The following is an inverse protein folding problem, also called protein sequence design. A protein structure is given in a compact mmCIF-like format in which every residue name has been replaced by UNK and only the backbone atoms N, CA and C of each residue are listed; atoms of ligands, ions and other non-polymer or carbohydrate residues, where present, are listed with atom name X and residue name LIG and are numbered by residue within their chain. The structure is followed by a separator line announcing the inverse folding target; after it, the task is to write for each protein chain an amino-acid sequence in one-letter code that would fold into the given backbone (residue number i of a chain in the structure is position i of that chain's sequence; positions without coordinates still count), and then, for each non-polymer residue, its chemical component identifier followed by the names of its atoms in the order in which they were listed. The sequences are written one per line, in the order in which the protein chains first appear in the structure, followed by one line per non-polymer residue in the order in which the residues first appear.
data_IF_331637586518
#
_entry.id   IF_331637586518
#
_cell.length_a   1.000
_cell.length_b   1.000
_cell.length_c   1.000
_cell.angle_alpha   90.00
_cell.angle_beta   90.00
_cell.angle_gamma   90.00
#
_symmetry.space_group_name_H-M   'P 1'
#
loop_
_entity.id
_entity.type
_entity.pdbx_description
1 polymer ?
#
# COMPACT_ATOMS: atom_id res chain seq x y z
N UNK A 1 -11.79 26.83 0.82
CA UNK A 1 -12.22 25.93 2.01
C UNK A 1 -13.28 25.28 2.00
N UNK A 2 -12.44 23.91 1.44
CA UNK A 2 -13.84 22.22 1.75
C UNK A 2 -14.95 22.82 2.27
N UNK A 3 -16.10 22.98 2.31
CA UNK A 3 -17.12 23.14 3.38
C UNK A 3 -17.85 21.51 3.99
N UNK A 4 -16.85 20.39 4.34
CA UNK A 4 -17.35 19.31 4.39
C UNK A 4 -17.73 19.16 5.84
N UNK A 5 -18.68 18.73 5.63
CA UNK A 5 -18.90 18.06 7.49
C UNK A 5 -18.61 16.57 7.23
N UNK A 6 -17.77 16.88 9.22
CA UNK A 6 -17.38 15.55 9.81
C UNK A 6 -18.01 15.16 11.00
N UNK A 7 -18.60 14.19 10.67
CA UNK A 7 -19.16 13.12 11.89
C UNK A 7 -18.52 12.18 12.71
N UNK A 8 -17.91 12.42 13.86
CA UNK A 8 -17.44 11.85 14.57
C UNK A 8 -18.43 11.03 15.17
N UNK A 9 -17.73 9.60 15.58
CA UNK A 9 -18.93 8.52 15.91
C UNK A 9 -19.80 8.01 15.46
N UNK A 10 -20.15 8.47 14.40
CA UNK A 10 -21.32 8.14 13.27
C UNK A 10 -20.78 6.65 12.29
N UNK A 11 -21.87 6.00 13.23
CA UNK A 11 -21.32 4.77 12.43
C UNK A 11 -22.47 3.98 11.08
N UNK A 12 -22.33 3.95 10.02
CA UNK A 12 -22.84 3.72 9.01
C UNK A 12 -23.33 2.00 9.25
N UNK A 13 -24.50 1.71 9.12
CA UNK A 13 -24.69 0.32 9.17
C UNK A 13 -25.47 -0.22 7.64
N UNK A 14 -26.27 0.41 6.84
CA UNK A 14 -26.76 0.22 5.72
C UNK A 14 -26.14 1.10 4.61
N UNK A 15 -26.90 1.06 3.57
CA UNK A 15 -26.92 1.70 1.84
C UNK A 15 -28.65 1.77 2.09
N UNK A 16 -28.70 3.17 1.37
CA UNK A 16 -30.52 3.23 1.36
C UNK A 16 -30.31 3.47 -0.31
N UNK A 17 -31.42 2.47 -1.13
CA UNK A 17 -31.60 2.53 -2.54
C UNK A 17 -32.86 3.67 -2.67
N UNK A 18 -33.01 3.81 -4.22
CA UNK A 18 -33.82 4.16 -4.51
C UNK A 18 -35.14 3.03 -5.33
N UNK A 19 -35.96 3.35 -5.75
CA UNK A 19 -36.92 2.43 -6.29
C UNK A 19 -36.57 1.45 -7.73
N UNK A 20 -35.31 2.12 -7.89
CA UNK A 20 -34.76 1.71 -9.19
C UNK A 20 -33.39 0.86 -9.17
N UNK A 21 -33.16 0.60 -7.55
CA UNK A 21 -32.02 -0.26 -6.46
C UNK A 21 -30.70 0.58 -7.28
N UNK A 22 -30.83 1.50 -7.43
CA UNK A 22 -29.42 2.70 -7.35
C UNK A 22 -29.01 2.95 -5.69
N UNK A 23 -27.92 3.00 -5.29
CA UNK A 23 -27.51 3.16 -4.40
C UNK A 23 -27.81 4.93 -3.96
N UNK A 24 -29.10 5.66 -3.09
CA UNK A 24 -29.21 6.57 -2.62
C UNK A 24 -29.10 7.13 -1.29
N UNK A 25 -27.60 7.13 -0.48
CA UNK A 25 -27.58 7.51 0.82
C UNK A 25 -27.13 6.51 1.53
N UNK A 26 -26.89 6.53 2.54
CA UNK A 26 -26.78 5.94 4.06
C UNK A 26 -27.74 5.15 5.33
N UNK A 27 -28.18 4.36 5.96
CA UNK A 27 -28.62 4.62 7.59
C UNK A 27 -26.98 4.35 7.99
N UNK A 28 -27.68 5.34 9.32
CA UNK A 28 -26.71 5.65 10.14
C UNK A 28 -27.15 6.14 11.54
N UNK A 29 -25.76 5.76 12.90
CA UNK A 29 -26.22 5.80 14.18
C UNK A 29 -25.08 6.58 14.48
N UNK A 30 -25.45 7.80 15.52
CA UNK A 30 -24.03 8.46 16.40
C UNK A 30 -23.79 7.72 17.89
N UNK A 31 -23.76 8.33 18.75
CA UNK A 31 -23.27 7.71 20.21
C UNK A 31 -24.62 7.34 20.82
N UNK A 32 -25.73 7.69 20.80
CA UNK A 32 -27.11 7.89 20.96
C UNK A 32 -27.80 6.63 20.67
N UNK A 33 -27.47 5.72 19.65
CA UNK A 33 -27.73 4.61 18.55
C UNK A 33 -29.11 4.65 18.00
N UNK A 34 -29.28 5.80 17.52
CA UNK A 34 -30.52 5.98 16.53
C UNK A 34 -30.28 5.84 15.73
N UNK A 35 -31.22 5.38 15.06
CA UNK A 35 -30.67 5.00 13.09
C UNK A 35 -31.07 6.45 12.95
N UNK A 36 -30.41 7.02 11.54
CA UNK A 36 -31.01 8.10 10.92
C UNK A 36 -30.84 7.81 9.77
N UNK A 37 -31.17 8.30 8.25
CA UNK A 37 -31.21 7.93 7.21
C UNK A 37 -30.94 9.27 6.75
N UNK A 38 -29.36 9.17 5.67
CA UNK A 38 -28.66 10.19 4.77
C UNK A 38 -29.22 10.38 3.47
N UNK A 39 -29.84 10.96 2.50
CA UNK A 39 -29.87 10.77 1.44
C UNK A 39 -28.70 11.41 0.62
N UNK A 40 -28.32 10.87 -0.12
CA UNK A 40 -27.05 11.26 -1.37
C UNK A 40 -27.09 10.64 -2.41
N UNK A 41 -26.85 11.81 -3.79
CA UNK A 41 -26.53 11.35 -5.06
C UNK A 41 -25.62 10.13 -5.22
N UNK A 42 -24.77 10.46 -4.51
CA UNK A 42 -23.67 9.66 -4.50
C UNK A 42 -22.88 9.00 -3.03
N UNK A 43 -22.96 7.84 -2.35
CA UNK A 43 -21.91 7.20 -1.91
C UNK A 43 -20.24 6.87 -1.78
N UNK A 44 -19.59 7.30 -1.25
CA UNK A 44 -18.15 7.04 -1.63
C UNK A 44 -17.77 6.14 -0.41
N UNK A 45 -17.90 4.51 -0.51
CA UNK A 45 -17.41 3.78 0.27
C UNK A 45 -15.57 4.12 0.83
N UNK A 46 -14.77 4.47 1.87
CA UNK A 46 -13.44 5.19 1.68
C UNK A 46 -13.15 4.05 3.14
N UNK A 47 -13.68 3.13 3.21
CA UNK A 47 -13.92 2.63 4.73
C UNK A 47 -13.18 0.90 4.61
N UNK A 48 -11.99 1.03 3.87
CA UNK A 48 -10.60 0.36 4.46
C UNK A 48 -10.83 -1.06 3.60
N UNK A 49 -9.89 -2.03 3.74
CA UNK A 49 -10.14 -3.48 3.18
C UNK A 49 -11.33 -4.38 3.24
N UNK A 50 -11.92 -3.86 4.39
CA UNK A 50 -12.93 -4.74 5.01
C UNK A 50 -14.61 -3.52 4.27
N UNK A 51 -14.76 -3.09 3.72
CA UNK A 51 -15.32 -2.45 3.30
C UNK A 51 -17.11 -2.78 3.56
N UNK A 52 -17.68 -2.56 4.17
CA UNK A 52 -18.80 -2.12 4.11
C UNK A 52 -19.60 -1.78 3.00
N UNK A 53 -19.27 -0.92 2.43
CA UNK A 53 -19.92 0.02 1.20
C UNK A 53 -20.07 -1.19 0.07
N UNK A 54 -18.54 -1.65 -0.17
CA UNK A 54 -17.93 -3.08 -1.23
C UNK A 54 -19.22 -4.04 -1.10
N UNK A 55 -18.83 -4.69 0.24
CA UNK A 55 -20.06 -5.78 0.80
C UNK A 55 -21.64 -5.62 0.23
N UNK A 56 -22.03 -4.06 1.11
CA UNK A 56 -23.22 -4.20 0.51
C UNK A 56 -24.20 -3.55 -1.39
N UNK A 57 -23.16 -3.32 -1.93
CA UNK A 57 -23.68 -3.14 -3.34
C UNK A 57 -22.52 -4.61 -3.68
N UNK A 58 -22.43 -5.83 -3.53
CA UNK A 58 -21.89 -6.92 -4.16
C UNK A 58 -20.29 -6.51 -4.48
N UNK A 59 -19.52 -6.17 -4.56
CA UNK A 59 -17.98 -5.48 -5.06
C UNK A 59 -17.34 -6.43 -4.10
N UNK A 60 -17.50 -7.02 -3.11
CA UNK A 60 -16.74 -7.46 -2.09
C UNK A 60 -15.46 -8.35 -2.73
N UNK A 61 -15.71 -9.33 -3.97
CA UNK A 61 -14.84 -9.99 -4.48
C UNK A 61 -13.95 -9.35 -5.43
N UNK A 62 -12.73 -9.16 -4.61
CA UNK A 62 -11.72 -8.50 -6.43
C UNK A 62 -11.71 -9.34 -7.40
N UNK A 63 -11.64 -9.24 -8.58
CA UNK A 63 -11.28 -9.37 -9.95
C UNK A 63 -10.32 -9.47 -9.84
N UNK A 64 -9.15 -8.91 -9.41
CA UNK A 64 -7.87 -9.40 -9.54
C UNK A 64 -7.11 -9.37 -8.15
N UNK A 65 -6.52 -10.81 -8.02
CA UNK A 65 -5.90 -10.31 -6.29
C UNK A 65 -4.53 -10.94 -6.66
N UNK A 66 -3.70 -10.83 -5.51
CA UNK A 66 -2.58 -11.24 -5.42
C UNK A 66 -1.93 -11.19 -3.64
N UNK A 67 -1.70 -12.84 -3.59
CA UNK A 67 -0.99 -12.74 -2.06
C UNK A 67 0.15 -11.89 -2.19
N UNK A 68 0.26 -12.02 -0.61
CA UNK A 68 1.76 -11.24 -0.19
C UNK A 68 2.38 -12.86 0.19
N UNK A 69 3.07 -12.92 -0.20
CA UNK A 69 4.91 -13.63 0.45
C UNK A 69 5.26 -13.16 1.47
N UNK A 70 5.04 -11.98 2.13
CA UNK A 70 5.26 -11.50 3.25
C UNK A 70 4.04 -11.44 4.14
N UNK A 71 4.82 -11.14 5.68
CA UNK A 71 4.26 -10.39 6.89
C UNK A 71 4.31 -9.52 7.39
N UNK A 72 4.10 -8.31 7.51
CA UNK A 72 4.52 -7.15 8.68
C UNK A 72 4.12 -7.02 9.68
N UNK A 73 5.43 -7.02 10.64
CA UNK A 73 5.46 -6.66 12.39
C UNK A 73 6.65 -5.39 12.05
N UNK A 74 5.85 -4.69 12.96
CA UNK A 74 6.24 -2.98 13.62
C UNK A 74 5.72 -2.81 15.39
N UNK A 75 6.85 -2.12 15.21
CA UNK A 75 6.77 -1.04 16.73
C UNK A 75 7.38 0.06 16.31
N UNK A 76 6.80 1.44 17.29
CA UNK A 76 7.76 2.53 17.39
C UNK A 76 8.25 2.75 18.09
N UNK A 77 9.86 3.32 18.15
CA UNK A 77 10.64 3.36 18.59
C UNK A 77 10.95 4.79 19.07
N UNK A 78 11.57 4.60 20.53
CA UNK A 78 12.56 6.35 21.21
C UNK A 78 13.83 6.49 19.72
N UNK A 79 13.36 7.23 18.89
CA UNK A 79 14.80 7.73 17.95
C UNK A 79 15.81 8.81 18.72
N UNK A 80 17.11 8.47 18.96
CA UNK A 80 18.14 9.07 19.39
C UNK A 80 19.01 9.69 18.85
N UNK A 81 18.45 9.49 17.53
CA UNK A 81 19.83 9.64 16.27
C UNK A 81 19.04 11.32 15.31
N UNK A 82 19.46 12.47 16.05
CA UNK A 82 18.32 13.30 15.01
C UNK A 82 19.00 13.67 13.94
N UNK A 83 20.11 13.02 13.00
CA UNK A 83 20.43 12.90 11.60
C UNK A 83 19.65 12.57 10.76
N UNK A 84 18.96 11.02 11.49
CA UNK A 84 17.80 10.46 10.49
C UNK A 84 16.43 10.98 11.12
N UNK A 85 16.15 11.83 11.59
CA UNK A 85 14.71 13.03 11.46
C UNK A 85 13.94 13.10 10.06
N UNK A 86 14.78 12.97 8.94
CA UNK A 86 14.23 13.71 7.84
C UNK A 86 14.39 12.30 7.16
N UNK A 87 15.33 11.06 7.35
CA UNK A 87 14.81 10.07 6.37
C UNK A 87 14.09 9.09 6.68
N UNK A 88 13.66 8.20 5.55
CA UNK A 88 12.87 7.45 5.53
C UNK A 88 14.05 6.47 4.66
N UNK A 89 14.39 5.08 5.29
CA UNK A 89 15.04 4.22 4.89
C UNK A 89 14.75 2.70 4.83
N UNK A 90 14.64 1.80 4.13
CA UNK A 90 14.59 0.83 3.27
C UNK A 90 16.10 -0.14 3.07
N UNK A 91 16.23 -1.67 3.81
CA UNK A 91 16.64 -2.13 3.54
C UNK A 91 16.70 -3.86 3.44
N UNK A 92 17.09 -4.20 2.53
CA UNK A 92 16.65 -5.88 1.82
C UNK A 92 17.91 -6.98 2.66
N UNK A 93 17.51 -7.57 3.54
CA UNK A 93 18.43 -9.01 3.89
C UNK A 93 17.88 -10.10 3.19
N UNK A 94 18.64 -10.76 2.37
CA UNK A 94 18.19 -12.13 1.62
C UNK A 94 16.54 -12.07 1.33
N UNK A 95 15.72 -12.57 2.16
CA UNK A 95 14.29 -12.44 2.22
C UNK A 95 13.56 -11.44 2.81
N UNK A 96 14.61 -11.05 4.08
CA UNK A 96 13.97 -9.82 4.87
C UNK A 96 14.29 -8.77 4.30
N UNK A 97 12.72 -7.66 4.41
CA UNK A 97 12.79 -6.90 4.17
C UNK A 97 12.72 -5.76 5.58
N UNK A 98 13.46 -4.67 5.88
CA UNK A 98 13.50 -3.54 6.83
C UNK A 98 12.90 -2.29 6.44
N UNK A 99 12.73 -1.86 7.00
CA UNK A 99 12.37 -0.06 7.14
C UNK A 99 12.52 0.59 8.64
N UNK A 100 13.08 1.75 7.95
CA UNK A 100 12.15 2.64 9.40
C UNK A 100 12.07 3.84 8.62
N UNK A 101 11.24 4.51 9.42
CA UNK A 101 10.19 5.74 9.53
C UNK A 101 10.06 6.63 10.45
N UNK A 102 10.77 7.86 10.17
CA UNK A 102 10.55 8.62 10.99
C UNK A 102 8.85 9.16 10.94
N UNK A 103 8.46 9.33 12.39
CA UNK A 103 7.41 10.04 12.84
C UNK A 103 7.46 10.59 13.62
N UNK A 104 6.24 11.08 13.94
CA UNK A 104 5.75 12.59 15.03
C UNK A 104 6.53 12.16 16.81
N UNK A 105 7.08 13.29 17.56
CA UNK A 105 7.28 12.90 18.89
C UNK A 105 8.50 12.28 18.84
N UNK A 106 9.59 12.58 18.01
CA UNK A 106 10.48 11.67 18.03
C UNK A 106 10.88 10.23 18.25
N UNK A 107 9.53 9.78 17.12
CA UNK A 107 10.28 8.23 17.19
C UNK A 107 10.35 7.74 15.82
N UNK A 108 10.50 6.53 15.88
CA UNK A 108 10.91 5.87 14.44
C UNK A 108 10.14 4.67 14.57
N UNK A 109 9.04 4.27 13.74
CA UNK A 109 8.51 3.08 13.37
C UNK A 109 9.35 2.28 12.34
N UNK A 110 9.79 1.46 13.16
CA UNK A 110 10.55 -0.11 12.93
C UNK A 110 9.61 -1.07 12.17
N UNK A 111 9.52 -1.37 10.70
CA UNK A 111 8.83 -2.19 10.27
C UNK A 111 9.97 -3.51 9.87
N UNK A 112 9.77 -4.89 10.12
CA UNK A 112 10.03 -5.51 9.05
C UNK A 112 8.97 -6.69 8.55
N UNK A 113 9.31 -7.17 7.50
CA UNK A 113 8.47 -7.92 6.48
C UNK A 113 9.74 -9.29 5.68
N UNK A 114 9.28 -10.43 6.53
CA UNK A 114 10.10 -11.65 6.65
C UNK A 114 9.06 -12.38 5.62
N UNK A 115 9.63 -13.39 5.42
CA UNK A 115 8.53 -14.30 4.36
C UNK A 115 7.26 -14.77 5.32
N UNK A 116 6.05 -15.05 4.38
CA UNK A 116 5.14 -15.61 5.45
C UNK A 116 5.24 -16.88 5.93
N UNK A 117 6.55 -17.85 5.55
CA UNK A 117 6.97 -19.09 6.27
C UNK A 117 7.32 -19.03 7.35
N UNK A 118 7.74 -17.97 8.12
CA UNK A 118 8.15 -17.66 9.30
C UNK A 118 7.30 -17.44 10.22
N UNK A 119 5.89 -17.31 9.75
CA UNK A 119 4.92 -16.49 10.70
C UNK A 119 4.32 -17.52 12.00
N UNK A 120 5.22 -18.72 12.19
CA UNK A 120 5.11 -19.84 13.00
C UNK A 120 5.84 -18.68 14.34
N UNK A 121 6.87 -18.82 14.06
CA UNK A 121 8.33 -17.82 15.11
C UNK A 121 7.69 -16.82 15.35
N UNK A 122 6.86 -16.02 14.92
CA UNK A 122 6.38 -14.96 15.42
C UNK A 122 5.08 -14.89 16.05
N UNK A 123 4.34 -16.40 16.04
CA UNK A 123 3.28 -16.54 16.78
C UNK A 123 3.43 -17.33 17.87
N UNK A 124 4.38 -17.59 17.95
CA UNK A 124 5.26 -18.29 19.12
C UNK A 124 5.80 -17.52 20.57
N UNK A 125 6.63 -16.56 19.18
CA UNK A 125 7.63 -14.98 20.33
C UNK A 125 7.45 -13.67 19.11
N UNK A 126 6.48 -13.26 19.13
CA UNK A 126 6.34 -11.72 18.32
C UNK A 126 7.41 -10.65 18.42
N UNK A 127 7.43 -10.44 19.97
CA UNK A 127 8.68 -9.79 19.99
C UNK A 127 10.01 -10.30 20.16
N UNK A 128 10.51 -11.46 20.60
CA UNK A 128 11.62 -12.12 19.99
C UNK A 128 12.16 -12.26 18.63
N UNK A 129 11.25 -12.86 18.32
CA UNK A 129 11.06 -13.20 16.85
C UNK A 129 11.23 -11.82 15.86
N UNK A 130 10.60 -10.59 16.29
CA UNK A 130 10.99 -9.23 15.86
C UNK A 130 12.15 -8.63 15.84
N UNK A 131 12.53 -8.71 17.22
CA UNK A 131 13.87 -8.24 17.62
C UNK A 131 15.08 -8.98 16.68
N UNK A 132 15.15 -10.57 16.59
CA UNK A 132 15.95 -11.52 16.19
C UNK A 132 15.99 -10.58 14.29
N UNK A 133 14.85 -10.36 13.60
CA UNK A 133 14.86 -10.07 12.19
C UNK A 133 15.29 -8.80 12.32
N UNK A 134 15.06 -7.79 13.30
CA UNK A 134 16.07 -6.55 12.97
C UNK A 134 17.19 -6.74 13.24
N UNK A 135 18.24 -7.88 14.39
CA UNK A 135 19.06 -7.92 14.22
C UNK A 135 19.93 -8.87 12.86
N UNK A 136 19.15 -9.45 12.23
CA UNK A 136 19.82 -9.92 10.57
C UNK A 136 19.80 -9.24 9.40
N UNK A 137 19.03 -7.49 10.08
CA UNK A 137 19.59 -6.83 9.07
C UNK A 137 20.33 -5.60 9.64
N UNK A 138 21.50 -5.47 9.38
CA UNK A 138 22.60 -5.25 9.95
C UNK A 138 22.39 -3.02 10.19
N UNK A 139 21.99 -2.71 8.97
CA UNK A 139 21.84 -1.43 9.09
C UNK A 139 20.50 -0.52 10.01
N UNK A 140 19.65 -2.13 9.71
CA UNK A 140 18.38 -1.28 10.45
C UNK A 140 18.95 -1.55 11.83
N UNK A 141 19.31 -2.80 12.37
CA UNK A 141 19.67 -3.09 13.83
C UNK A 141 20.85 -1.55 14.11
N UNK A 142 21.57 -1.13 13.57
CA UNK A 142 22.46 0.08 13.44
C UNK A 142 21.79 1.17 13.96
N UNK A 143 20.52 1.10 13.33
CA UNK A 143 19.94 2.70 12.92
C UNK A 143 18.98 2.21 14.18
N UNK A 144 19.19 1.57 14.93
CA UNK A 144 17.94 1.29 16.10
C UNK A 144 19.09 1.15 17.40
N UNK A 145 20.34 1.41 17.24
CA UNK A 145 21.28 0.71 18.38
C UNK A 145 21.04 2.02 19.51
N UNK A 146 20.80 1.55 20.98
CA UNK A 146 20.37 2.48 21.76
C UNK A 146 18.70 3.23 21.57
N UNK A 147 18.05 2.87 20.79
CA UNK A 147 16.91 3.24 20.79
C UNK A 147 15.55 2.32 21.80
N UNK A 148 14.63 3.09 22.25
CA UNK A 148 13.73 2.37 23.09
C UNK A 148 12.64 1.73 22.08
N UNK A 149 12.23 0.71 22.65
CA UNK A 149 10.43 0.11 21.73
C UNK A 149 9.47 0.74 22.56
N UNK A 150 8.87 1.84 22.15
CA UNK A 150 7.42 1.93 23.01
C UNK A 150 6.03 0.99 22.69
N UNK A 151 5.64 0.89 23.98
CA UNK A 151 4.29 -0.28 23.87
C UNK A 151 4.57 -1.52 23.09
N UNK A 152 4.32 -2.11 22.75
CA UNK A 152 4.34 -3.62 21.95
C UNK A 152 4.18 -3.37 20.27
N UNK A 153 4.62 -4.56 19.82
CA UNK A 153 4.85 -5.02 18.63
C UNK A 153 3.43 -5.32 18.10
N UNK A 154 3.02 -5.01 16.77
CA UNK A 154 2.10 -5.04 16.10
C UNK A 154 2.15 -6.08 14.88
N UNK A 155 1.32 -6.52 13.74
CA UNK A 155 1.07 -7.11 13.14
C UNK A 155 0.49 -7.12 12.26
N UNK A 156 0.60 -6.69 11.21
CA UNK A 156 -0.48 -7.53 9.68
C UNK A 156 -0.19 -8.51 9.20
N UNK A 157 -1.23 -9.65 8.92
CA UNK A 157 -0.82 -11.03 8.03
C UNK A 157 -1.94 -10.69 6.94
N UNK A 158 -1.87 -11.91 6.93
CA UNK A 158 -2.71 -12.02 5.21
C UNK A 158 -3.03 -11.29 4.43
N UNK A 159 -2.05 -10.64 4.03
CA UNK A 159 -1.86 -9.34 2.93
C UNK A 159 -2.35 -9.84 1.81
N UNK A 160 -3.39 -9.27 0.38
CA UNK A 160 -4.02 -9.54 -0.50
C UNK A 160 -3.65 -8.44 -1.15
N UNK A 161 -2.78 -8.03 -2.25
CA UNK A 161 -3.15 -6.96 -3.05
C UNK A 161 -4.30 -7.37 -3.70
N UNK A 162 -4.97 -6.20 -4.03
CA UNK A 162 -6.40 -6.40 -5.16
C UNK A 162 -6.98 -5.14 -6.01
N UNK A 163 -7.25 -5.49 -7.09
CA UNK A 163 -8.47 -4.31 -7.36
C UNK A 163 -9.94 -4.83 -7.17
N UNK A 164 -10.61 -4.25 -7.15
CA UNK A 164 -12.05 -4.73 -6.82
C UNK A 164 -13.05 -3.68 -8.10
N UNK A 165 -14.25 -4.13 -8.07
CA UNK A 165 -15.39 -3.04 -9.15
C UNK A 165 -15.39 -2.03 -7.89
N UNK A 166 -15.17 -0.38 -8.34
CA UNK A 166 -15.24 0.16 -7.65
C UNK A 166 -16.17 1.39 -7.91
N UNK A 167 -16.85 1.38 -8.72
CA UNK A 167 -18.33 2.12 -9.31
C UNK A 167 -19.24 1.38 -9.67
N UNK A 168 -20.80 2.12 -9.61
CA UNK A 168 -21.59 1.39 -9.90
C UNK A 168 -22.69 2.63 -9.53
N UNK A 169 -24.01 2.05 -9.80
CA UNK A 169 -24.70 3.52 -9.54
C UNK A 169 -25.10 3.88 -8.63
N UNK A 170 -24.70 5.34 -8.15
CA UNK A 170 -25.02 6.24 -7.41
C UNK A 170 -23.76 5.06 -5.63
N UNK A 171 -22.85 4.85 -6.29
CA UNK A 171 -21.65 4.71 -5.27
C UNK A 171 -20.16 4.43 -6.33
N UNK A 172 -18.69 4.80 -5.18
CA UNK A 172 -17.94 5.05 -5.23
C UNK A 172 -17.12 3.86 -4.35
N UNK A 173 -16.20 3.12 -5.07
CA UNK A 173 -15.06 2.86 -3.67
C UNK A 173 -13.43 3.44 -4.00
N UNK A 174 -12.82 4.48 -2.68
CA UNK A 174 -12.25 4.97 -3.04
C UNK A 174 -10.86 4.54 -1.79
N UNK A 175 -9.85 4.35 -1.87
CA UNK A 175 -8.68 3.87 -1.78
C UNK A 175 -8.67 2.91 -1.50
N UNK A 176 -8.49 1.64 -0.17
CA UNK A 176 -8.23 0.78 -0.05
C UNK A 176 -9.36 -0.28 0.04
N UNK A 177 -10.96 0.46 0.05
CA UNK A 177 -12.24 -0.26 -0.35
C UNK A 177 -12.62 -0.63 -1.75
N UNK A 178 -11.49 -0.20 -2.71
CA UNK A 178 -11.72 -0.66 -3.55
C UNK A 178 -10.34 -0.58 -4.43
N UNK A 179 -9.42 -0.69 -3.99
CA UNK A 179 -7.80 -1.15 -4.44
C UNK A 179 -6.93 -0.92 -3.24
N UNK A 180 -6.25 -1.99 -3.57
CA UNK A 180 -5.35 -2.30 -2.48
C UNK A 180 -3.87 -2.99 -2.70
N UNK A 181 -2.98 -2.54 -2.54
CA UNK A 181 -0.99 -2.79 -2.94
C UNK A 181 -0.45 -3.63 -1.58
N UNK A 182 0.24 -3.85 -1.76
CA UNK A 182 0.86 -4.72 -0.53
C UNK A 182 2.08 -3.09 -0.27
N UNK A 183 1.96 -2.98 1.05
CA UNK A 183 2.62 -2.12 1.70
C UNK A 183 4.17 -1.49 1.88
N UNK A 184 4.63 -3.26 0.59
CA UNK A 184 6.14 -2.80 0.51
C UNK A 184 6.71 -1.90 0.06
N UNK A 185 5.77 -1.37 -1.07
CA UNK A 185 6.39 0.27 -2.13
C UNK A 185 5.74 1.31 -0.92
N UNK A 186 4.87 1.40 0.22
CA UNK A 186 4.66 2.17 0.47
C UNK A 186 3.34 3.40 -0.16
N UNK A 187 2.47 2.89 -1.15
CA UNK A 187 1.87 3.55 -2.05
C UNK A 187 0.52 4.09 -1.55
N UNK A 188 0.32 3.09 -0.54
CA UNK A 188 -1.77 3.02 0.28
C UNK A 188 -2.07 4.62 0.32
N UNK A 189 -1.21 5.66 1.23
CA UNK A 189 -1.89 7.19 1.53
C UNK A 189 -1.60 7.50 0.14
N UNK A 190 -0.53 7.96 -0.82
CA UNK A 190 -0.49 8.25 -1.61
C UNK A 190 -1.90 8.19 -2.90
N UNK A 191 -2.01 7.04 -3.26
CA UNK A 191 -3.05 6.49 -3.64
C UNK A 191 -4.63 7.03 -3.47
N UNK A 192 -4.78 6.99 -2.06
CA UNK A 192 -6.23 7.05 -1.43
C UNK A 192 -6.37 8.66 -1.34
N UNK A 193 -5.02 9.48 -1.28
CA UNK A 193 -5.31 11.16 -1.49
C UNK A 193 -5.53 11.32 -3.06
N UNK A 194 -4.38 10.73 -3.74
CA UNK A 194 -4.81 11.03 -5.36
C UNK A 194 -5.94 10.99 -6.29
N UNK A 195 -6.28 9.49 -5.86
CA UNK A 195 -7.73 9.23 -6.52
C UNK A 195 -9.42 9.21 -5.58
N UNK A 196 -8.96 9.94 -4.63
CA UNK A 196 -9.88 10.20 -3.82
C UNK A 196 -10.36 11.69 -4.16
N UNK A 197 -9.18 12.61 -4.03
CA UNK A 197 -9.16 13.97 -5.13
C UNK A 197 -9.82 13.95 -6.54
N UNK A 198 -9.47 12.79 -7.48
CA UNK A 198 -9.74 12.62 -8.57
C UNK A 198 -11.45 12.05 -8.63
N UNK A 199 -11.59 11.43 -8.04
CA UNK A 199 -12.96 10.74 -8.14
C UNK A 199 -14.01 12.13 -7.59
N UNK A 200 -13.42 13.17 -6.45
CA UNK A 200 -14.13 14.30 -5.96
C UNK A 200 -14.76 15.13 -7.45
N UNK A 201 -13.45 15.60 -8.16
CA UNK A 201 -13.23 15.97 -9.41
C UNK A 201 -14.38 15.84 -10.35
N UNK A 202 -14.37 14.42 -10.55
CA UNK A 202 -15.02 13.71 -11.87
C UNK A 202 -16.48 13.91 -11.24
N UNK A 203 -16.81 13.96 -10.17
CA UNK A 203 -18.43 13.72 -9.99
C UNK A 203 -19.10 15.31 -9.41
N UNK A 204 -18.19 16.33 -9.07
CA UNK A 204 -18.72 17.72 -8.53
C UNK A 204 -19.07 18.25 -9.83
N UNK A 205 -18.68 18.13 -10.90
CA UNK A 205 -19.52 18.74 -11.98
C UNK A 205 -20.68 18.31 -13.24
N UNK A 206 -21.18 16.87 -11.93
CA UNK A 206 -22.20 15.89 -12.70
C UNK A 206 -23.22 15.40 -11.48
N UNK A 207 -23.30 16.45 -10.21
CA UNK A 207 -23.32 15.30 -9.24
C UNK A 207 -24.96 15.09 -9.28
N UNK A 208 -25.73 16.04 -10.03
CA UNK A 208 -27.15 16.37 -9.91
C UNK A 208 -27.92 15.78 -11.26
N UNK A 209 -27.16 15.00 -12.35
CA UNK A 209 -27.63 13.89 -13.43
C UNK A 209 -26.72 12.91 -12.74
N UNK A 210 -27.85 11.15 -12.23
CA UNK A 210 -27.11 10.30 -12.31
C UNK A 210 -26.90 9.70 -13.34
N UNK A 211 -27.01 9.60 -14.68
CA UNK A 211 -26.06 8.86 -15.95
C UNK A 211 -24.95 10.04 -15.95
N UNK A 212 -24.46 10.58 -15.82
CA UNK A 212 -23.44 11.52 -16.02
C UNK A 212 -22.73 11.23 -14.67
N UNK A 213 -23.10 10.91 -13.50
CA UNK A 213 -22.40 10.52 -12.54
C UNK A 213 -22.01 9.35 -12.68
N UNK A 214 -23.06 8.31 -12.76
CA UNK A 214 -22.46 6.92 -12.92
C UNK A 214 -21.47 6.51 -14.20
N UNK A 215 -21.05 7.68 -15.36
CA UNK A 215 -20.15 7.44 -16.65
C UNK A 215 -19.35 8.24 -16.26
N UNK A 216 -19.12 8.97 -14.99
CA UNK A 216 -17.74 9.59 -14.53
C UNK A 216 -17.29 8.77 -13.71
N UNK A 217 -17.85 8.57 -12.39
CA UNK A 217 -17.40 7.35 -11.62
C UNK A 217 -16.57 5.95 -12.47
N UNK A 218 -17.41 5.32 -13.64
CA UNK A 218 -16.71 4.69 -14.24
C UNK A 218 -15.81 4.60 -14.42
N UNK A 219 -16.27 6.05 -15.66
CA UNK A 219 -14.28 6.92 -16.49
C UNK A 219 -12.96 6.61 -15.39
N UNK A 220 -13.67 7.38 -14.09
CA UNK A 220 -12.57 7.42 -12.58
C UNK A 220 -12.13 6.11 -12.41
N UNK A 221 -12.77 5.46 -12.41
CA UNK A 221 -12.74 3.93 -12.03
C UNK A 221 -11.30 3.21 -12.85
N UNK A 222 -11.65 3.33 -14.18
CA UNK A 222 -10.76 3.17 -15.33
C UNK A 222 -9.26 3.37 -15.57
N UNK A 223 -9.68 4.56 -15.44
CA UNK A 223 -8.56 5.66 -15.39
C UNK A 223 -7.73 4.92 -14.06
N UNK A 224 -8.15 4.99 -13.00
CA UNK A 224 -7.16 4.46 -11.91
C UNK A 224 -6.31 3.15 -11.91
N UNK A 225 -7.56 2.37 -12.75
CA UNK A 225 -6.97 0.71 -12.56
C UNK A 225 -5.74 0.68 -13.69
N UNK A 226 -5.60 1.66 -14.83
CA UNK A 226 -4.73 2.00 -15.98
C UNK A 226 -3.26 2.68 -15.14
N UNK A 227 -3.63 3.77 -14.39
CA UNK A 227 -2.61 4.15 -13.87
C UNK A 227 -1.86 3.28 -12.83
N UNK A 228 -2.78 2.38 -11.89
CA UNK A 228 -2.13 1.80 -10.69
C UNK A 228 -1.57 0.25 -11.48
N UNK A 229 -1.88 -0.13 -12.32
CA UNK A 229 -1.72 -1.71 -13.31
C UNK A 229 -0.43 -1.77 -12.92
N UNK A 230 0.47 -0.94 -13.23
CA UNK A 230 2.34 -1.28 -13.78
C UNK A 230 2.60 -1.43 -12.16
N UNK A 231 2.48 -0.42 -11.45
CA UNK A 231 3.58 -0.25 -10.18
C UNK A 231 1.86 -1.59 -9.14
N UNK A 232 1.11 -1.69 -9.05
CA UNK A 232 0.49 -3.28 -8.90
C UNK A 232 1.40 -4.17 -9.33
N UNK A 233 1.48 -4.51 -10.22
CA UNK A 233 2.39 -5.89 -11.08
C UNK A 233 3.75 -5.64 -10.08
N UNK A 234 4.77 -4.65 -10.13
CA UNK A 234 5.72 -4.03 -9.37
C UNK A 234 6.23 -4.69 -8.01
N UNK A 235 4.92 -4.04 -7.40
CA UNK A 235 4.79 -4.22 -6.00
C UNK A 235 4.56 -5.62 -5.64
N UNK A 236 3.41 -6.53 -6.22
CA UNK A 236 3.18 -7.87 -6.02
C UNK A 236 4.91 -8.94 -6.23
N UNK A 237 5.68 -8.09 -7.31
CA UNK A 237 7.10 -9.26 -7.79
C UNK A 237 7.66 -8.66 -6.18
N UNK A 238 8.13 -7.69 -5.73
CA UNK A 238 8.40 -7.63 -4.50
C UNK A 238 8.27 -8.05 -3.22
N UNK A 239 6.52 -7.95 -2.90
CA UNK A 239 6.08 -8.78 -2.16
C UNK A 239 6.22 -10.27 -2.46
N UNK A 240 6.60 -10.96 -3.03
CA UNK A 240 7.01 -12.52 -3.04
C UNK A 240 7.63 -13.36 -1.72
N UNK A 241 8.65 -12.15 -1.03
CA UNK A 241 9.01 -12.71 -0.06
C UNK A 241 10.43 -13.65 -0.42
N UNK A 242 10.78 -13.69 -1.52
CA UNK A 242 11.99 -14.03 -2.36
C UNK A 242 13.15 -12.65 -1.83
N UNK A 243 14.89 -13.53 -2.06
CA UNK A 243 15.58 -13.12 -2.11
C UNK A 243 15.67 -12.03 -3.75
N UNK A 244 16.40 -11.28 -3.45
CA UNK A 244 16.37 -9.95 -4.69
C UNK A 244 17.36 -11.01 -5.76
N UNK A 245 16.52 -10.93 -7.18
CA UNK A 245 17.39 -11.49 -8.43
C UNK A 245 18.33 -11.12 -8.77
N UNK A 246 19.15 -11.82 -9.38
CA UNK A 246 20.62 -11.20 -9.98
C UNK A 246 20.38 -10.16 -10.56
N UNK A 247 19.09 -9.74 -11.53
CA UNK A 247 19.07 -8.23 -11.94
C UNK A 247 18.81 -7.30 -11.16
N UNK A 248 17.98 -7.15 -10.14
CA UNK A 248 17.77 -6.71 -8.90
C UNK A 248 18.78 -6.09 -8.39
N UNK A 249 19.26 -7.28 -8.00
CA UNK A 249 21.51 -6.49 -7.54
C UNK A 249 21.96 -5.83 -8.27
N UNK A 250 21.65 -6.44 -9.76
CA UNK A 250 22.93 -5.33 -10.55
C UNK A 250 22.20 -4.02 -10.94
N UNK A 251 20.98 -4.05 -10.90
CA UNK A 251 20.06 -2.68 -10.80
C UNK A 251 20.15 -1.55 -9.60
N UNK A 252 20.49 -2.05 -8.36
CA UNK A 252 21.01 -1.25 -6.86
C UNK A 252 22.23 -0.83 -7.03
N UNK A 253 23.31 -1.91 -7.58
CA UNK A 253 24.64 -1.28 -8.09
C UNK A 253 24.90 -0.03 -8.84
N UNK A 254 24.35 -0.84 -9.80
CA UNK A 254 24.20 0.38 -11.06
C UNK A 254 23.57 1.76 -10.36
N UNK A 255 22.87 1.60 -9.75
CA UNK A 255 22.21 2.98 -8.99
C UNK A 255 22.82 3.37 -8.01
N UNK A 256 23.56 2.96 -7.19
CA UNK A 256 24.60 3.30 -6.05
C UNK A 256 25.98 3.84 -6.87
N UNK A 257 26.42 3.51 -7.90
CA UNK A 257 27.31 4.41 -8.77
C UNK A 257 26.64 5.37 -9.62
N UNK A 258 25.54 5.58 -10.19
CA UNK A 258 25.02 6.70 -11.14
C UNK A 258 23.36 7.39 -10.50
N UNK A 259 23.82 8.41 -9.57
CA UNK A 259 23.12 9.11 -9.19
C UNK A 259 21.61 9.36 -10.04
N UNK A 260 21.50 9.46 -11.21
CA UNK A 260 20.64 10.06 -12.11
C UNK A 260 19.88 8.41 -12.05
N UNK A 261 20.32 7.23 -12.03
CA UNK A 261 20.05 5.87 -12.09
C UNK A 261 18.90 5.99 -10.64
N UNK A 262 19.56 6.03 -9.72
CA UNK A 262 19.37 6.08 -8.07
C UNK A 262 17.88 6.92 -7.95
N UNK A 263 18.36 8.15 -8.64
CA UNK A 263 16.80 9.57 -8.60
C UNK A 263 15.70 8.00 -9.55
N UNK A 264 15.73 7.94 -10.55
CA UNK A 264 15.03 7.35 -11.60
C UNK A 264 14.25 6.17 -10.52
N UNK A 265 15.25 5.61 -9.54
CA UNK A 265 14.72 4.16 -8.76
C UNK A 265 14.08 5.11 -7.41
N UNK A 266 13.82 5.77 -7.21
CA UNK A 266 13.30 6.82 -5.90
C UNK A 266 11.72 7.58 -6.52
N UNK A 267 11.95 8.12 -8.19
CA UNK A 267 10.79 8.51 -8.67
C UNK A 267 9.85 7.21 -9.23
N UNK A 268 10.39 6.19 -9.11
CA UNK A 268 9.19 5.08 -8.93
C UNK A 268 8.60 4.83 -8.37
N UNK A 269 9.27 5.24 -6.26
CA UNK A 269 8.61 4.90 -5.24
C UNK A 269 7.22 6.47 -5.13
N UNK A 270 7.90 7.32 -5.82
CA UNK A 270 7.01 9.03 -5.45
C UNK A 270 6.06 8.36 -6.85
N UNK A 271 5.62 8.02 -7.99
CA UNK A 271 5.21 7.79 -8.44
C UNK A 271 5.49 8.95 -9.81
N UNK A 272 6.73 9.30 -9.55
CA UNK A 272 7.06 10.74 -11.19
C UNK A 272 7.40 9.80 -11.87
N UNK A 273 7.59 8.22 -12.24
CA UNK A 273 7.91 7.82 -12.93
C UNK A 273 7.45 6.25 -12.75
N UNK A 274 7.37 5.75 -14.35
CA UNK A 274 6.88 4.03 -14.25
C UNK A 274 7.89 3.28 -14.12
N UNK A 275 7.79 2.20 -13.77
CA UNK A 275 8.40 1.08 -13.30
C UNK A 275 9.26 0.41 -14.87
N UNK A 276 8.22 0.26 -15.61
CA UNK A 276 8.71 0.61 -17.45
C UNK A 276 9.74 1.32 -17.84
N UNK A 277 9.50 2.78 -17.24
CA UNK A 277 10.86 3.56 -17.56
C UNK A 277 12.37 3.05 -17.12
N UNK A 278 12.28 3.11 -15.91
CA UNK A 278 13.15 2.32 -15.23
C UNK A 278 14.05 0.94 -16.04
N UNK A 279 13.62 0.13 -15.66
CA UNK A 279 13.46 -1.34 -16.57
C UNK A 279 13.48 -1.67 -17.95
N UNK A 280 13.54 -0.11 -18.40
CA UNK A 280 13.43 -1.21 -20.32
C UNK A 280 14.06 -2.25 -20.49
N UNK A 281 13.62 -2.77 -21.21
CA UNK A 281 14.00 -3.76 -22.27
C UNK A 281 15.34 -3.98 -22.82
N UNK A 282 16.07 -2.75 -23.57
CA UNK A 282 17.65 -2.85 -23.10
C UNK A 282 18.11 -2.90 -21.82
N UNK A 283 17.82 -2.03 -21.16
CA UNK A 283 18.69 -1.98 -19.69
C UNK A 283 18.46 -3.32 -18.96
N UNK A 284 17.24 -4.17 -18.93
CA UNK A 284 17.21 -5.57 -18.59
C UNK A 284 18.13 -6.28 -18.54
N UNK A 285 18.28 -5.99 -19.86
CA UNK A 285 19.22 -7.18 -20.86
C UNK A 285 20.70 -6.84 -20.75
N UNK A 286 20.87 -5.35 -20.73
CA UNK A 286 22.20 -4.84 -20.15
C UNK A 286 22.47 -5.43 -18.47
N UNK A 287 21.69 -5.36 -17.56
CA UNK A 287 21.44 -5.89 -16.23
C UNK A 287 22.23 -7.55 -16.34
N UNK A 288 21.46 -8.07 -17.00
CA UNK A 288 21.35 -9.70 -17.14
C UNK A 288 22.36 -9.94 -17.85
N UNK A 289 22.96 -9.20 -18.30
CA UNK A 289 24.73 -9.53 -19.12
C UNK A 289 25.32 -9.25 -18.15
N UNK A 290 25.05 -8.22 -16.88
CA UNK A 290 26.20 -7.94 -16.54
C UNK A 290 26.23 -8.59 -14.98
N UNK A 291 24.98 -9.72 -14.46
CA UNK A 291 24.77 -10.69 -13.80
C UNK A 291 25.51 -12.09 -14.07
N UNK A 292 25.13 -12.26 -15.27
CA UNK A 292 25.80 -13.61 -15.65
C UNK A 292 27.38 -13.72 -16.35
N UNK A 293 27.95 -12.50 -16.07
CA UNK A 293 29.34 -12.40 -16.28
C UNK A 293 30.05 -12.40 -14.96
N UNK A 294 29.41 -12.31 -13.51
CA UNK A 294 29.91 -12.05 -12.41
C UNK A 294 30.94 -13.17 -12.18
N UNK A 295 31.58 -13.21 -11.83
CA UNK A 295 32.42 -14.29 -10.66
C UNK A 295 31.22 -14.87 -9.30
N UNK A 296 30.64 -16.25 -9.61
CA UNK A 296 30.31 -16.62 -8.31
C UNK A 296 28.78 -16.59 -8.97
N UNK A 297 28.13 -15.95 -9.51
CA UNK A 297 26.76 -16.01 -10.09
C UNK A 297 26.31 -17.56 -10.21
N UNK A 298 27.15 -18.58 -10.92
CA UNK A 298 26.45 -20.05 -10.45
C UNK A 298 26.14 -20.29 -9.45
N UNK A 299 26.92 -20.11 -8.15
CA UNK A 299 26.77 -20.69 -7.19
C UNK A 299 25.54 -20.21 -6.08
N UNK A 300 25.01 -19.07 -6.63
CA UNK A 300 23.39 -18.55 -5.60
C UNK A 300 22.19 -18.84 -6.30
N UNK A 301 22.74 -19.83 -8.00
CA UNK A 301 21.31 -20.25 -8.82
C UNK A 301 20.92 -21.45 -8.26
N UNK A 302 21.99 -22.29 -7.22
CA UNK A 302 21.78 -23.61 -7.27
C UNK A 302 21.69 -24.17 -6.04
N UNK A 303 21.39 -22.85 -5.07
CA UNK A 303 20.84 -22.57 -3.51
C UNK A 303 19.29 -22.20 -3.21
#
# INVERSE_FOLDING_TARGET
EARAEVREGARVAALLHDDRGRVAGVRWSGSDGVARDLRAPLVVGADGRRSLVARAVGAELPYRSSASGRACYFGYWEDPDESWREIAAQWREGPDLGTAFPCDDGLVLALVQPPVGRREAFREDLEGAYRATIAAIPPLAARLAGARLVGRVRSATGIESYFRRSSGPGWALAGDAGHFKDPVTAQGIRDALRYGRLLGEAAAAVLDDPVALDRATAAWERQRELDCLEVYQWTNVLARGEPMSPIEVELYRAAAAEPSLAGDLLDVFSRARRPSRVLSPPRAALLAARALLRPGARRDALQ
#
